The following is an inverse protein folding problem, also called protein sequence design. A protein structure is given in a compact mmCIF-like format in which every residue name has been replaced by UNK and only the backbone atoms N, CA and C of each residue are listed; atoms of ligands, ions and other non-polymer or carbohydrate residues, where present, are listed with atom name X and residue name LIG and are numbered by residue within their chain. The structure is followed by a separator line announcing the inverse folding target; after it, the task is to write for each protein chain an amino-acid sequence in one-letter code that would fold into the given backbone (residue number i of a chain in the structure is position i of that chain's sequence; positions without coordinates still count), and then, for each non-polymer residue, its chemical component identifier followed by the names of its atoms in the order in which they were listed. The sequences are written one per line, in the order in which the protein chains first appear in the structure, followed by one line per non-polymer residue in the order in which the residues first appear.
data_IF_731845740147
#
_entry.id   IF_731845740147
#
_cell.length_a   1.000
_cell.length_b   1.000
_cell.length_c   1.000
_cell.angle_alpha   90.00
_cell.angle_beta   90.00
_cell.angle_gamma   90.00
#
_symmetry.space_group_name_H-M   'P 1'
#
loop_
_entity.id
_entity.type
_entity.pdbx_description
1 polymer ?
#
# COMPACT_ATOMS: atom_id res chain seq x y z
N UNK A 1 -0.29 -29.11 -2.05
CA UNK A 1 -1.60 -28.68 -2.25
C UNK A 1 -1.41 -27.35 -2.77
N UNK A 2 -1.81 -26.97 -3.96
CA UNK A 2 -1.84 -25.69 -4.60
C UNK A 2 -2.36 -24.27 -3.84
N UNK A 3 -1.85 -23.82 -3.43
CA UNK A 3 -2.40 -22.66 -2.70
C UNK A 3 -3.65 -21.84 -3.69
N UNK A 4 -5.01 -22.16 -3.69
CA UNK A 4 -5.92 -21.10 -3.95
C UNK A 4 -5.44 -19.66 -4.51
N UNK A 5 -4.59 -18.98 -4.00
CA UNK A 5 -3.89 -18.23 -3.77
C UNK A 5 -2.24 -17.67 -4.05
N UNK A 6 -1.44 -18.50 -4.93
CA UNK A 6 -0.07 -18.27 -5.23
C UNK A 6 0.21 -17.08 -5.54
N UNK A 7 1.50 -16.51 -5.19
CA UNK A 7 2.23 -15.84 -4.88
C UNK A 7 1.75 -14.70 -4.23
N UNK A 8 0.67 -14.47 -3.53
CA UNK A 8 0.03 -13.81 -2.66
C UNK A 8 0.88 -13.08 -1.12
N UNK A 9 1.21 -11.98 -0.90
CA UNK A 9 1.80 -11.54 -0.05
C UNK A 9 1.34 -10.57 0.60
N UNK A 10 1.63 -10.15 2.31
CA UNK A 10 1.42 -9.21 2.85
C UNK A 10 1.95 -8.67 2.79
N UNK A 11 2.61 -6.98 2.34
CA UNK A 11 3.54 -6.33 2.57
C UNK A 11 3.30 -5.01 3.05
N UNK A 12 4.46 -4.41 3.96
CA UNK A 12 4.43 -3.06 4.68
C UNK A 12 5.48 -2.25 3.81
N UNK A 13 5.40 -1.01 3.02
CA UNK A 13 5.78 -0.13 2.55
C UNK A 13 6.10 1.40 3.43
N UNK A 14 6.97 1.52 4.36
CA UNK A 14 7.12 3.24 5.01
C UNK A 14 7.81 3.66 4.29
N UNK A 15 7.51 5.27 4.72
CA UNK A 15 7.99 6.09 4.41
C UNK A 15 9.51 6.49 5.22
N UNK A 16 10.75 6.59 4.80
CA UNK A 16 11.98 6.86 5.75
C UNK A 16 11.67 8.13 6.88
N UNK A 17 12.55 7.04 7.45
CA UNK A 17 12.40 8.17 9.37
C UNK A 17 10.82 8.65 9.47
N UNK A 18 9.83 7.39 9.00
CA UNK A 18 8.41 7.53 9.48
C UNK A 18 7.78 9.05 9.38
N UNK A 19 8.13 9.49 7.77
CA UNK A 19 7.96 11.08 8.15
C UNK A 19 6.36 11.04 7.47
N UNK A 20 5.38 12.01 7.79
CA UNK A 20 4.12 11.54 8.01
C UNK A 20 3.33 12.66 6.34
N UNK A 21 4.25 12.29 5.34
CA UNK A 21 4.23 12.42 4.36
C UNK A 21 2.34 12.28 3.69
N UNK A 22 1.76 11.35 3.61
CA UNK A 22 0.45 10.74 3.46
C UNK A 22 -0.32 11.83 4.08
N UNK A 23 -0.26 11.97 5.14
CA UNK A 23 -1.18 13.08 6.05
C UNK A 23 -0.82 14.29 5.66
N UNK A 24 0.10 15.35 5.77
CA UNK A 24 0.56 16.40 5.71
C UNK A 24 0.48 16.96 3.74
N UNK A 25 0.60 15.92 2.99
CA UNK A 25 0.52 15.95 1.68
C UNK A 25 -0.82 15.31 1.07
N UNK A 26 -1.91 15.57 1.39
CA UNK A 26 -3.15 13.80 1.40
C UNK A 26 -2.88 13.80 -0.73
N UNK A 27 -2.11 15.04 -1.29
CA UNK A 27 -2.58 14.46 -2.51
C UNK A 27 -1.39 13.17 -3.02
N UNK A 28 -0.51 13.35 -2.54
CA UNK A 28 0.48 12.13 -2.76
C UNK A 28 -0.29 10.62 -2.11
N UNK A 29 -0.96 10.64 -1.50
CA UNK A 29 -1.67 9.34 -1.66
C UNK A 29 -2.59 8.94 -3.05
N UNK A 30 -3.01 9.68 -3.88
CA UNK A 30 -3.25 9.49 -5.36
C UNK A 30 -2.07 8.67 -6.39
N UNK A 31 -1.01 9.46 -5.88
CA UNK A 31 0.86 9.16 -6.38
C UNK A 31 0.34 7.06 -6.46
N UNK A 32 0.17 7.18 -5.11
CA UNK A 32 -0.14 5.91 -4.69
C UNK A 32 -1.09 4.94 -5.09
N UNK A 33 -2.26 5.49 -5.60
CA UNK A 33 -3.40 4.89 -5.88
C UNK A 33 -2.92 4.34 -7.25
N UNK A 34 -2.86 5.88 -7.97
CA UNK A 34 -2.55 5.73 -9.54
C UNK A 34 -1.62 4.63 -10.05
N UNK A 35 -0.20 4.69 -9.26
CA UNK A 35 0.62 3.28 -8.93
C UNK A 35 0.18 1.94 -9.25
N UNK A 36 -0.56 1.60 -7.58
CA UNK A 36 -1.84 0.36 -7.80
C UNK A 36 -2.32 0.12 -9.18
N UNK A 37 -3.31 1.13 -9.65
CA UNK A 37 -4.08 1.03 -10.81
C UNK A 37 -2.86 0.53 -12.34
N UNK A 38 -1.89 1.24 -11.91
CA UNK A 38 -1.11 0.90 -13.50
C UNK A 38 -0.47 -0.58 -13.41
N UNK A 39 -0.06 -0.89 -11.66
CA UNK A 39 0.46 -2.90 -11.42
C UNK A 39 -0.35 -3.15 -11.91
N UNK A 40 -2.05 -2.96 -12.01
CA UNK A 40 -2.97 -4.07 -11.83
C UNK A 40 -3.36 -3.92 -13.69
N UNK A 41 -3.54 -2.96 -14.14
CA UNK A 41 -3.79 -2.32 -15.66
C UNK A 41 -2.31 -3.56 -16.64
N UNK A 42 -1.33 -3.42 -15.92
CA UNK A 42 -0.39 -3.90 -16.91
C UNK A 42 -0.20 -5.77 -16.68
N UNK A 43 -1.09 -6.10 -15.51
CA UNK A 43 -1.04 -7.94 -15.19
C UNK A 43 -0.12 -8.31 -14.46
N UNK A 44 0.55 -6.87 -13.82
CA UNK A 44 1.84 -7.37 -13.01
C UNK A 44 1.51 -7.82 -11.59
N UNK A 45 0.17 -7.34 -11.07
CA UNK A 45 -0.47 -7.62 -9.79
C UNK A 45 -1.83 -7.72 -9.55
N UNK A 46 -2.73 -8.54 -8.67
CA UNK A 46 -3.61 -8.49 -8.19
C UNK A 46 -4.07 -7.62 -7.08
N UNK A 47 -4.21 -6.70 -6.69
CA UNK A 47 -4.39 -6.25 -5.12
C UNK A 47 -6.03 -6.81 -3.99
N UNK A 48 -5.94 -7.46 -3.61
CA UNK A 48 -6.81 -7.79 -2.68
C UNK A 48 -7.45 -6.78 -1.66
N UNK A 49 -6.47 -5.90 -0.54
CA UNK A 49 -6.27 -5.28 0.23
C UNK A 49 -5.05 -3.98 0.72
N UNK A 50 -6.17 -2.87 0.80
CA UNK A 50 -4.54 -2.17 1.02
C UNK A 50 -5.41 -1.04 2.18
N UNK A 51 -4.39 -0.29 2.58
CA UNK A 51 -5.01 1.27 3.19
C UNK A 51 -3.29 1.77 3.35
N UNK A 52 -3.19 3.19 3.03
CA UNK A 52 -2.33 4.16 3.13
C UNK A 52 -2.45 4.95 4.50
N UNK A 53 -1.58 4.75 5.30
CA UNK A 53 -1.74 5.32 6.54
C UNK A 53 -0.84 6.52 6.33
N UNK A 54 -0.98 7.37 7.70
CA UNK A 54 0.40 8.84 7.79
C UNK A 54 1.58 8.98 6.68
N UNK A 55 2.15 7.56 7.01
CA UNK A 55 3.85 7.10 6.97
C UNK A 55 4.12 5.83 6.22
N UNK A 56 2.64 5.08 6.11
CA UNK A 56 3.31 3.92 5.73
C UNK A 56 1.91 3.72 4.92
N UNK A 57 1.98 2.44 4.30
CA UNK A 57 0.83 1.18 3.39
C UNK A 57 1.15 -0.06 4.05
N UNK A 58 0.04 -0.58 4.33
CA UNK A 58 0.33 -2.16 4.19
C UNK A 58 -0.77 -2.86 2.99
N UNK A 59 -0.72 -3.43 2.52
CA UNK A 59 -0.92 -3.96 0.99
C UNK A 59 -0.81 -5.60 0.93
N UNK A 60 -2.13 -6.31 0.78
CA UNK A 60 -1.85 -7.70 0.31
C UNK A 60 -2.18 -7.68 -1.23
N UNK A 61 -0.93 -8.11 -1.75
CA UNK A 61 -1.63 -8.45 -3.29
C UNK A 61 -0.83 -10.02 -3.67
N UNK A 62 -1.48 -10.09 -4.85
CA UNK A 62 -0.92 -11.45 -5.85
C UNK A 62 0.16 -10.94 -6.62
N UNK A 63 1.33 -11.24 -7.16
CA UNK A 63 2.04 -11.26 -7.63
C UNK A 63 2.24 -12.08 -9.26
N UNK A 64 2.05 -11.44 -10.28
CA UNK A 64 1.25 -12.26 -11.20
C UNK A 64 2.89 -12.17 -12.45
N UNK A 65 2.92 -12.62 -13.49
CA UNK A 65 3.52 -12.96 -14.38
C UNK A 65 5.41 -13.17 -14.39
N UNK A 66 5.15 -14.21 -13.05
CA UNK A 66 6.63 -14.58 -12.94
C UNK A 66 7.65 -13.89 -12.08
N UNK A 67 7.10 -12.84 -11.81
CA UNK A 67 8.29 -11.79 -11.39
C UNK A 67 8.27 -12.02 -9.90
N UNK A 68 9.59 -11.67 -8.82
CA UNK A 68 9.33 -11.63 -7.73
C UNK A 68 8.93 -10.69 -7.10
N UNK A 69 8.29 -10.78 -6.22
CA UNK A 69 7.75 -10.30 -4.88
C UNK A 69 8.63 -8.50 -4.85
N UNK A 70 10.10 -8.91 -4.77
CA UNK A 70 10.88 -8.13 -4.46
C UNK A 70 11.56 -7.37 -5.99
N UNK A 71 11.06 -7.66 -6.79
CA UNK A 71 11.20 -6.68 -8.19
C UNK A 71 10.09 -5.77 -8.39
N UNK A 72 8.86 -6.53 -7.92
CA UNK A 72 7.88 -5.18 -7.94
C UNK A 72 7.45 -4.27 -6.66
N UNK A 73 7.91 -4.70 -5.37
CA UNK A 73 8.31 -3.54 -4.57
C UNK A 73 9.64 -2.39 -5.26
N UNK A 74 10.60 -3.07 -5.64
CA UNK A 74 11.49 -2.39 -6.27
C UNK A 74 11.66 -0.98 -7.05
N UNK A 75 10.52 -1.92 -7.96
CA UNK A 75 10.05 -0.70 -9.26
C UNK A 75 8.99 0.31 -8.42
N UNK A 76 7.88 -0.37 -7.92
CA UNK A 76 7.04 0.40 -7.29
C UNK A 76 7.80 1.47 -6.12
N UNK A 77 8.64 1.17 -5.57
CA UNK A 77 9.06 2.33 -4.65
C UNK A 77 10.16 2.91 -5.25
N UNK A 78 10.56 2.77 -6.51
CA UNK A 78 11.58 3.84 -7.21
C UNK A 78 10.44 4.51 -8.33
N UNK A 79 9.69 4.21 -8.76
CA UNK A 79 8.45 5.05 -9.29
C UNK A 79 7.38 5.89 -8.38
N UNK A 80 7.43 5.39 -7.53
CA UNK A 80 6.28 6.39 -6.28
C UNK A 80 7.36 7.62 -5.63
N UNK A 81 8.69 7.04 -5.22
CA UNK A 81 9.73 7.96 -4.70
C UNK A 81 10.10 9.10 -5.48
N UNK A 82 10.12 8.72 -6.64
CA UNK A 82 10.59 9.67 -7.38
C UNK A 82 9.56 10.77 -8.19
N UNK A 83 8.01 10.18 -8.11
CA UNK A 83 7.01 10.90 -8.19
C UNK A 83 6.66 11.72 -6.81
N UNK A 84 6.58 11.41 -5.65
CA UNK A 84 6.62 11.95 -4.71
C UNK A 84 7.64 13.15 -4.53
N UNK A 85 8.88 13.31 -4.59
CA UNK A 85 9.69 14.38 -4.43
C UNK A 85 9.96 14.77 -5.19
N UNK A 86 9.73 14.50 -6.59
CA UNK A 86 9.08 16.11 -7.63
C UNK A 86 7.55 16.89 -7.18
N UNK A 87 6.78 16.10 -6.68
CA UNK A 87 5.58 16.84 -5.67
C UNK A 87 6.10 17.98 -5.04
N UNK A 88 6.72 17.26 -4.06
CA UNK A 88 7.50 18.06 -3.00
C UNK A 88 7.95 19.18 -3.21
N UNK A 89 9.33 19.04 -4.64
CA UNK A 89 10.22 19.82 -5.00
C UNK A 89 9.21 20.90 -5.57
N UNK A 90 7.94 20.61 -6.07
CA UNK A 90 6.92 22.02 -6.65
C UNK A 90 6.14 22.70 -5.64
N UNK A 91 5.62 22.25 -4.13
CA UNK A 91 5.08 22.35 -2.79
C UNK A 91 5.67 22.90 -1.63
N UNK A 92 6.37 21.76 -1.60
CA UNK A 92 6.95 22.23 -0.41
C UNK A 92 8.37 21.77 -0.28
N UNK A 93 9.38 22.34 -1.07
CA UNK A 93 10.76 22.11 -1.22
C UNK A 93 11.49 21.61 0.01
N UNK A 94 11.42 22.35 1.09
CA UNK A 94 11.82 22.53 2.64
C UNK A 94 11.48 20.81 2.72
N UNK A 95 10.72 20.32 2.97
CA UNK A 95 10.14 19.27 3.25
C UNK A 95 10.98 18.06 2.71
N UNK A 96 11.49 18.48 1.78
CA UNK A 96 12.64 16.96 1.51
C UNK A 96 13.51 17.32 2.15
N UNK A 97 13.95 18.10 3.21
CA UNK A 97 15.05 18.02 3.83
C UNK A 97 14.71 16.45 4.67
N UNK A 98 13.76 16.51 5.32
CA UNK A 98 13.53 14.89 6.22
C UNK A 98 13.61 13.95 5.02
N UNK A 99 14.09 13.69 4.25
CA UNK A 99 14.52 13.07 3.05
C UNK A 99 15.77 12.73 2.43
N UNK A 100 16.80 13.79 2.57
CA UNK A 100 18.04 13.80 2.49
C UNK A 100 18.59 12.29 2.98
N UNK A 101 19.74 12.06 1.46
CA UNK A 101 20.03 10.31 1.66
C UNK A 101 21.44 10.21 2.13
N UNK A 102 22.17 9.61 2.94
CA UNK A 102 23.38 9.40 3.28
C UNK A 102 24.09 8.03 2.00
N UNK A 103 23.49 8.35 0.59
CA UNK A 103 23.77 7.31 0.00
C UNK A 103 24.62 8.48 -1.11
N UNK A 104 25.62 8.73 -1.83
CA UNK A 104 25.66 9.03 -3.29
C UNK A 104 24.84 8.89 -4.30
N UNK A 105 24.34 7.70 -4.36
CA UNK A 105 23.92 7.47 -6.03
C UNK A 105 21.92 8.30 -5.74
N UNK A 106 21.99 8.87 -4.75
CA UNK A 106 20.37 9.30 -4.78
C UNK A 106 20.48 10.77 -3.44
N UNK A 107 19.96 11.91 -4.02
CA UNK A 107 20.19 13.24 -3.46
C UNK A 107 18.75 12.47 -2.09
N UNK A 108 17.51 12.56 -2.17
CA UNK A 108 16.50 11.72 -1.28
C UNK A 108 16.30 10.30 -1.60
N UNK A 109 15.57 10.30 -0.23
CA UNK A 109 15.58 8.50 0.31
C UNK A 109 13.63 8.68 0.62
N UNK A 110 12.82 8.27 -0.33
CA UNK A 110 11.44 8.81 0.19
C UNK A 110 11.10 7.60 1.13
N UNK A 111 11.36 6.42 0.31
CA UNK A 111 11.34 4.69 1.06
C UNK A 111 12.28 4.03 2.03
N UNK A 112 11.58 3.97 3.04
CA UNK A 112 12.59 2.92 4.09
C UNK A 112 13.29 1.78 3.54
N UNK A 113 14.26 1.32 3.66
CA UNK A 113 14.32 -0.31 3.09
C UNK A 113 13.45 -1.20 4.05
N UNK A 114 12.79 -2.11 3.03
CA UNK A 114 11.98 -3.12 3.52
C UNK A 114 12.21 -4.21 3.87
N UNK A 115 11.63 -4.71 5.31
CA UNK A 115 12.06 -5.95 6.37
C UNK A 115 11.12 -6.85 5.73
N UNK A 116 11.36 -8.08 4.49
CA UNK A 116 10.23 -8.93 4.13
C UNK A 116 9.67 -8.74 4.27
N UNK A 117 8.87 -9.67 3.44
CA UNK A 117 7.36 -10.02 2.59
C UNK A 117 6.59 -10.80 3.43
N UNK A 118 5.61 -10.72 4.01
CA UNK A 118 4.92 -12.19 4.45
C UNK A 118 3.74 -13.12 3.18
N UNK A 119 4.36 -14.31 2.99
CA UNK A 119 4.08 -15.11 1.80
C UNK A 119 2.71 -15.25 2.73
N UNK A 120 1.25 -15.03 1.82
CA UNK A 120 0.30 -15.62 2.67
C UNK A 120 0.21 -17.06 1.84
N UNK A 121 -0.05 -17.57 2.84
CA UNK A 121 -0.20 -19.27 2.17
C UNK A 121 -1.35 -20.33 2.69
N UNK A 122 -2.74 -19.48 3.01
CA UNK A 122 -3.80 -19.89 3.15
C UNK A 122 -5.18 -19.04 3.29
N UNK A 123 -6.08 -19.45 2.84
CA UNK A 123 -7.49 -18.55 3.07
C UNK A 123 -7.43 -17.94 4.21
N UNK A 124 -7.62 -18.55 5.36
CA UNK A 124 -7.62 -17.94 6.94
C UNK A 124 -6.65 -16.65 7.42
N UNK A 125 -5.44 -16.77 6.89
CA UNK A 125 -4.25 -15.78 6.89
C UNK A 125 -4.70 -14.71 6.12
N UNK A 126 -4.88 -15.16 4.22
CA UNK A 126 -5.51 -14.35 4.00
C UNK A 126 -6.63 -13.03 4.19
N UNK A 127 -7.59 -13.73 5.18
CA UNK A 127 -8.34 -13.24 5.91
C UNK A 127 -8.16 -12.01 6.96
N UNK A 128 -7.82 -12.91 8.33
CA UNK A 128 -6.57 -11.91 8.96
C UNK A 128 -5.78 -10.71 8.56
N UNK A 129 -4.77 -10.86 7.23
CA UNK A 129 -4.53 -10.06 6.62
C UNK A 129 -5.53 -8.60 6.23
N UNK A 130 -6.42 -8.97 5.66
CA UNK A 130 -7.10 -8.17 4.85
C UNK A 130 -8.20 -7.32 6.07
N UNK A 131 -8.27 -8.44 7.57
CA UNK A 131 -9.27 -7.76 8.37
C UNK A 131 -8.00 -6.72 9.44
N UNK A 132 -6.67 -7.00 9.52
CA UNK A 132 -5.68 -6.08 10.13
C UNK A 132 -5.67 -5.13 9.23
N UNK A 133 -5.61 -5.27 7.84
CA UNK A 133 -5.35 -3.54 7.07
C UNK A 133 -6.78 -3.30 7.34
N UNK A 134 -7.75 -3.31 6.89
CA UNK A 134 -9.16 -2.70 7.42
C UNK A 134 -9.01 -2.15 8.58
N UNK A 135 -8.70 -2.12 9.71
CA UNK A 135 -8.92 -1.90 10.75
C UNK A 135 -7.76 -1.01 11.60
N UNK A 136 -6.42 -0.92 10.54
CA UNK A 136 -5.69 0.24 11.20
C UNK A 136 -6.17 1.78 11.15
N UNK A 137 -7.15 1.89 10.55
CA UNK A 137 -7.12 3.45 10.79
C UNK A 137 -7.76 3.77 11.95
N UNK A 138 -8.73 2.97 12.27
CA UNK A 138 -9.22 3.03 13.90
C UNK A 138 -8.69 2.80 15.52
N UNK A 139 -7.51 2.37 15.27
CA UNK A 139 -6.49 1.89 16.58
C UNK A 139 -5.10 2.20 16.44
N UNK A 140 -4.86 2.66 18.10
CA UNK A 140 -4.15 3.11 18.43
C UNK A 140 -3.38 4.67 18.22
N UNK A 141 -2.10 4.63 18.34
CA UNK A 141 -1.85 5.94 17.70
C UNK A 141 -1.97 6.51 16.32
N UNK A 142 -2.11 5.58 15.57
CA UNK A 142 -2.67 5.96 14.39
C UNK A 142 -4.24 6.14 13.58
N UNK A 143 -4.93 6.29 15.23
CA UNK A 143 -6.23 6.23 14.77
C UNK A 143 -6.68 7.55 14.07
N UNK A 144 -7.51 7.63 12.68
CA UNK A 144 -7.85 8.44 11.89
C UNK A 144 -9.39 8.48 12.07
N UNK A 145 -10.26 7.53 11.86
CA UNK A 145 -11.57 7.51 11.85
C UNK A 145 -12.05 6.52 13.30
N UNK A 146 -13.12 6.75 13.56
CA UNK A 146 -13.78 5.69 13.89
C UNK A 146 -14.91 4.54 13.36
N UNK A 147 -14.99 4.54 12.14
CA UNK A 147 -15.16 3.40 11.47
C UNK A 147 -14.30 3.26 10.04
N UNK A 148 -13.83 2.15 10.01
CA UNK A 148 -12.83 1.66 9.12
C UNK A 148 -13.43 2.27 8.07
N UNK A 149 -14.77 2.01 7.59
CA UNK A 149 -15.57 2.09 6.19
C UNK A 149 -15.35 3.52 5.83
N UNK A 150 -15.47 4.81 6.52
CA UNK A 150 -15.15 5.92 6.51
C UNK A 150 -13.91 6.32 6.04
N UNK A 151 -13.00 5.77 6.05
CA UNK A 151 -11.46 5.84 5.98
C UNK A 151 -11.07 6.06 4.17
N UNK A 152 -10.77 7.05 3.42
CA UNK A 152 -11.07 6.89 2.08
C UNK A 152 -9.91 6.14 1.26
N UNK A 153 -8.49 6.05 2.08
CA UNK A 153 -7.53 5.70 1.54
C UNK A 153 -7.06 3.89 2.10
N UNK A 154 -8.42 3.40 2.56
CA UNK A 154 -8.39 2.06 2.20
C UNK A 154 -9.56 1.57 1.46
N UNK A 155 -8.96 0.14 1.55
CA UNK A 155 -10.00 -0.74 0.74
C UNK A 155 -11.70 -1.36 1.47
N UNK A 156 -11.08 -1.21 2.93
CA UNK A 156 -12.76 -1.18 3.51
C UNK A 156 -13.80 -1.22 3.35
N UNK A 157 -14.41 0.14 2.67
CA UNK A 157 -15.11 -0.03 2.12
C UNK A 157 -15.82 -0.57 1.10
N UNK A 158 -14.89 -1.38 0.35
CA UNK A 158 -15.47 -2.12 -1.21
C UNK A 158 -15.87 -3.58 -0.28
N UNK A 159 -15.20 -4.01 0.79
CA UNK A 159 -15.56 -4.78 1.62
C UNK A 159 -16.93 -4.77 2.35
N UNK A 160 -17.88 -3.97 2.43
CA UNK A 160 -18.47 -3.47 3.44
C UNK A 160 -19.84 -3.79 2.53
N UNK A 161 -19.95 -2.74 1.57
CA UNK A 161 -20.98 -1.93 0.88
C UNK A 161 -20.63 -2.51 -0.61
N UNK A 162 -19.62 -3.81 -1.34
CA UNK A 162 -19.42 -4.07 -2.27
C UNK A 162 -19.11 -2.99 -3.11
N UNK A 163 -18.70 -1.70 -3.06
CA UNK A 163 -18.53 -0.49 -3.70
C UNK A 163 -17.30 -0.78 -4.24
N UNK A 164 -17.71 -0.34 -5.66
CA UNK A 164 -16.44 -0.16 -6.71
C UNK A 164 -15.65 0.88 -6.52
N UNK A 165 -14.95 1.09 -5.25
CA UNK A 165 -14.39 3.17 -5.22
C UNK A 165 -13.17 2.48 -5.69
N UNK A 166 -12.29 1.56 -6.21
CA UNK A 166 -11.35 1.29 -6.79
C UNK A 166 -11.12 0.13 -7.61
N UNK A 167 -11.57 0.62 -8.85
CA UNK A 167 -11.59 -0.43 -10.08
C UNK A 167 -10.54 -1.08 -10.47
N UNK A 168 -9.23 -0.68 -9.85
CA UNK A 168 -8.41 -1.93 -9.87
C UNK A 168 -8.41 -2.80 -8.56
N UNK A 169 -9.33 -2.90 -7.63
CA UNK A 169 -9.12 -3.70 -6.45
C UNK A 169 -9.85 -5.08 -7.13
N UNK A 170 -9.40 -6.32 -6.42
CA UNK A 170 -9.80 -7.67 -6.23
C UNK A 170 -10.61 -8.12 -5.07
N UNK A 171 -11.84 -8.12 -4.70
CA UNK A 171 -12.45 -7.69 -3.77
C UNK A 171 -13.05 -9.18 -3.79
N UNK A 172 -12.68 -10.16 -2.51
CA UNK A 172 -12.52 -11.36 -2.06
C UNK A 172 -14.29 -11.59 -1.62
N UNK A 173 -15.03 -12.21 -2.09
CA UNK A 173 -16.68 -12.70 -1.97
C UNK A 173 -17.03 -13.75 -0.46
N UNK A 174 -15.78 -14.53 -0.32
CA UNK A 174 -15.68 -15.15 0.90
C UNK A 174 -14.84 -14.54 1.94
N UNK A 175 -14.81 -13.32 1.88
CA UNK A 175 -14.19 -12.84 3.03
C UNK A 175 -15.49 -11.71 3.50
N UNK A 176 -16.36 -11.16 2.67
CA UNK A 176 -17.25 -10.32 2.74
C UNK A 176 -18.30 -11.16 3.64
N UNK A 177 -18.51 -11.99 3.22
CA UNK A 177 -19.35 -13.19 3.86
C UNK A 177 -19.02 -14.05 5.07
N UNK A 178 -17.87 -13.83 5.83
CA UNK A 178 -17.16 -14.06 6.63
C UNK A 178 -16.99 -13.56 8.09
N UNK A 179 -18.64 -12.75 7.96
CA UNK A 179 -18.90 -12.14 9.12
C UNK A 179 -19.47 -13.06 10.89
#
# INVERSE_FOLDING_TARGET
LLTKYPNTYFTTLAIDRFVSVFKDFPESNFIILNSFKHLVDSGRVKIYAFVIMRDHIHIVWQVLGGQSVEDVIMSFKKHTGKLICNYLKDVDRKYLEYFISDRKDREYKIWKISKGNILVNSPNMLNVKIRYIHKNPTKGDYKTVEDSTSYYFSSAKAYSVQSKNFSFLSVLDEVVNGS
#
